data_IF_045311954524
#
_entry.id   IF_045311954524
#
_cell.length_a   1.000
_cell.length_b   1.000
_cell.length_c   1.000
_cell.angle_alpha   90.00
_cell.angle_beta   90.00
_cell.angle_gamma   90.00
#
_symmetry.space_group_name_H-M   'P 1'
#
loop_
_entity.id
_entity.type
_entity.pdbx_description
1 polymer ?
#
# COMPACT_ATOMS: atom_id res chain seq x y z
N UNK A 1 -25.62 -3.52 7.10
CA UNK A 1 -25.42 -2.36 7.21
C UNK A 1 -24.47 -1.38 5.68
N UNK A 2 -25.19 -0.43 5.16
CA UNK A 2 -24.12 -0.12 4.18
C UNK A 2 -23.11 0.77 4.65
N UNK A 3 -21.94 0.32 4.18
CA UNK A 3 -20.70 0.82 4.35
C UNK A 3 -20.59 2.12 4.02
N UNK A 4 -20.41 3.41 5.27
CA UNK A 4 -19.96 4.84 4.86
C UNK A 4 -18.98 4.50 4.07
N UNK A 5 -19.18 5.44 3.34
CA UNK A 5 -18.08 6.20 2.18
C UNK A 5 -17.07 7.00 3.25
N UNK A 6 -15.81 7.00 3.29
CA UNK A 6 -15.06 7.48 3.12
C UNK A 6 -15.22 9.47 3.18
N UNK A 7 -14.92 9.87 3.98
CA UNK A 7 -14.99 11.37 3.60
C UNK A 7 -13.54 11.98 2.73
N UNK A 8 -13.63 12.96 2.66
CA UNK A 8 -11.89 13.50 2.13
C UNK A 8 -10.54 13.33 2.59
N UNK A 9 -11.31 13.94 4.07
CA UNK A 9 -10.37 14.40 5.07
C UNK A 9 -9.94 12.73 5.36
N UNK A 10 -11.17 12.16 5.85
CA UNK A 10 -10.46 10.35 6.15
C UNK A 10 -10.02 9.82 4.95
N UNK A 11 -9.88 10.09 3.74
CA UNK A 11 -8.87 9.60 3.16
C UNK A 11 -7.86 9.98 2.92
N UNK A 12 -7.18 11.20 3.35
CA UNK A 12 -6.25 11.78 3.20
C UNK A 12 -5.76 11.71 4.72
N UNK A 13 -5.84 11.50 5.31
CA UNK A 13 -5.22 10.87 7.15
C UNK A 13 -5.04 9.93 6.64
N UNK A 14 -5.64 8.47 6.26
CA UNK A 14 -5.29 7.58 5.91
C UNK A 14 -3.95 7.23 5.06
N UNK A 15 -3.94 8.00 3.79
CA UNK A 15 -3.18 8.06 3.07
C UNK A 15 -2.07 8.75 3.59
N UNK A 16 -1.32 9.67 5.17
CA UNK A 16 -0.63 10.10 5.22
C UNK A 16 0.27 9.06 6.14
N UNK A 17 -0.61 8.33 6.63
CA UNK A 17 -0.01 7.29 7.87
C UNK A 17 0.40 6.10 6.95
N UNK A 18 -0.29 5.52 5.69
CA UNK A 18 0.36 4.63 5.25
C UNK A 18 1.52 4.98 4.55
N UNK A 19 1.74 6.64 4.19
CA UNK A 19 3.12 6.62 2.75
C UNK A 19 3.83 7.56 4.04
N UNK A 20 4.10 7.60 5.19
CA UNK A 20 4.66 8.25 6.34
C UNK A 20 6.29 7.50 6.01
N UNK A 21 6.74 6.43 5.66
CA UNK A 21 8.07 6.03 5.09
C UNK A 21 8.39 5.42 3.90
N UNK A 22 7.07 6.06 2.59
CA UNK A 22 7.23 5.74 1.30
C UNK A 22 8.52 6.87 0.95
N UNK A 23 9.30 6.36 -0.54
CA UNK A 23 10.24 7.43 -1.01
C UNK A 23 9.18 8.90 -1.83
N UNK A 24 9.81 9.46 -1.58
CA UNK A 24 9.53 11.23 -1.56
C UNK A 24 8.91 11.62 -2.35
N UNK A 25 9.30 10.56 -3.47
CA UNK A 25 8.34 10.69 -4.61
C UNK A 25 6.57 10.31 -4.99
N UNK A 26 6.82 9.12 -3.90
CA UNK A 26 5.13 9.11 -3.42
C UNK A 26 4.53 10.27 -2.90
N UNK A 27 5.32 10.20 -1.83
CA UNK A 27 4.72 11.08 -1.11
C UNK A 27 3.80 12.49 -1.41
N UNK A 28 4.85 13.27 -2.71
CA UNK A 28 4.55 13.93 -3.52
C UNK A 28 3.24 13.70 -4.76
N UNK A 29 3.47 12.56 -5.17
CA UNK A 29 2.31 11.91 -6.66
C UNK A 29 1.03 12.09 -5.92
N UNK A 30 1.11 11.10 -5.13
CA UNK A 30 -0.21 10.24 -4.48
C UNK A 30 -1.22 11.59 -4.19
N UNK A 31 -1.18 12.50 -3.06
CA UNK A 31 -1.81 13.58 -2.81
C UNK A 31 -2.38 14.12 -3.71
N UNK A 32 -1.55 14.30 -4.48
CA UNK A 32 -1.97 15.02 -5.88
C UNK A 32 -2.93 14.32 -6.84
N UNK A 33 -2.67 13.04 -7.08
CA UNK A 33 -3.57 11.77 -7.36
C UNK A 33 -4.85 11.99 -6.98
N UNK A 34 -4.41 11.74 -5.63
CA UNK A 34 -5.84 11.32 -4.47
C UNK A 34 -6.80 12.68 -4.82
N UNK A 35 -6.27 13.58 -4.86
CA UNK A 35 -7.14 15.47 -4.91
C UNK A 35 -7.92 15.04 -6.19
N UNK A 36 -7.00 15.19 -7.40
CA UNK A 36 -7.92 15.21 -8.36
C UNK A 36 -9.41 13.63 -9.18
N UNK A 37 -8.59 13.02 -8.55
CA UNK A 37 -9.80 11.69 -8.86
C UNK A 37 -10.64 12.08 -7.58
N UNK A 38 -10.60 12.70 -6.82
CA UNK A 38 -11.70 13.28 -6.23
C UNK A 38 -12.83 14.22 -6.82
N UNK A 39 -11.95 15.58 -6.93
CA UNK A 39 -12.79 16.18 -7.79
C UNK A 39 -13.29 16.17 -8.81
N UNK A 40 -13.19 15.10 -9.77
CA UNK A 40 -13.70 14.41 -10.61
C UNK A 40 -14.87 13.45 -10.25
N UNK A 41 -14.91 13.30 -9.09
CA UNK A 41 -15.87 12.46 -8.82
C UNK A 41 -15.56 10.74 -8.44
N UNK A 42 -14.19 10.65 -8.40
CA UNK A 42 -14.02 9.40 -8.71
C UNK A 42 -12.91 9.22 -7.23
N UNK A 43 -13.82 8.96 -5.89
CA UNK A 43 -13.05 8.35 -4.60
C UNK A 43 -12.16 7.81 -4.44
N UNK A 44 -10.39 7.75 -4.27
CA UNK A 44 -9.66 6.72 -4.76
C UNK A 44 -9.29 6.74 -3.20
N UNK A 45 -8.15 5.64 -2.87
CA UNK A 45 -7.88 5.25 -1.57
C UNK A 45 -6.54 4.75 -1.56
N UNK A 46 -5.57 4.78 -0.85
CA UNK A 46 -4.32 3.83 -0.33
C UNK A 46 -4.60 2.85 0.53
N UNK A 47 -4.64 1.67 -0.33
CA UNK A 47 -5.25 0.48 0.37
C UNK A 47 -3.73 -0.35 1.23
N UNK A 48 -2.42 -0.28 0.39
CA UNK A 48 -1.23 -1.05 1.43
C UNK A 48 -0.11 0.02 1.33
N UNK A 49 0.40 0.22 2.34
CA UNK A 49 1.63 1.25 2.42
C UNK A 49 2.91 -0.10 3.06
N UNK A 50 3.97 0.25 4.01
CA UNK A 50 5.11 -0.55 4.24
C UNK A 50 4.86 -1.92 4.23
N UNK A 51 5.34 -2.83 4.02
CA UNK A 51 5.49 -4.39 5.03
C UNK A 51 6.55 -4.62 4.92
N UNK A 52 7.21 -5.42 5.83
CA UNK A 52 7.78 -6.13 6.46
C UNK A 52 7.81 -7.07 6.06
N UNK A 53 9.33 -8.25 6.26
CA UNK A 53 9.55 -9.05 5.40
C UNK A 53 9.15 -10.47 5.75
N UNK A 54 8.58 -10.19 7.21
CA UNK A 54 8.13 -11.67 7.83
C UNK A 54 6.39 -11.04 7.04
N UNK A 55 5.77 -10.17 7.29
CA UNK A 55 4.40 -9.77 6.26
C UNK A 55 4.42 -10.50 4.93
N UNK A 56 5.35 -10.00 3.96
CA UNK A 56 5.53 -10.39 3.22
C UNK A 56 6.10 -11.97 2.71
N UNK A 57 6.75 -12.70 3.63
CA UNK A 57 6.85 -13.75 3.72
C UNK A 57 5.35 -14.79 4.01
N UNK A 58 4.35 -14.10 4.80
CA UNK A 58 3.18 -14.68 5.19
C UNK A 58 2.75 -14.32 4.29
N UNK A 59 2.29 -13.48 3.17
CA UNK A 59 1.53 -13.48 1.93
C UNK A 59 1.88 -14.18 0.67
N UNK A 60 3.42 -14.73 0.49
CA UNK A 60 4.42 -15.43 0.06
C UNK A 60 3.88 -16.99 0.19
N UNK A 61 3.40 -17.32 1.41
CA UNK A 61 3.11 -18.39 1.73
C UNK A 61 1.58 -18.67 1.39
N UNK A 62 0.90 -18.03 0.98
CA UNK A 62 -0.95 -18.10 0.91
C UNK A 62 -0.68 -19.24 -0.51
N UNK A 63 -1.47 -19.93 -0.24
CA UNK A 63 -1.59 -21.19 -1.73
C UNK A 63 -0.33 -21.78 -1.92
N UNK A 64 0.28 -21.78 -1.40
CA UNK A 64 2.08 -22.99 -1.17
C UNK A 64 1.84 -23.71 0.09
N UNK A 65 2.47 -22.74 1.12
CA UNK A 65 2.41 -23.76 2.80
C UNK A 65 1.45 -23.15 3.31
N UNK A 66 0.99 -22.23 3.44
CA UNK A 66 -0.52 -22.16 3.97
C UNK A 66 -1.77 -21.75 3.34
N UNK A 67 -3.16 -21.82 3.68
CA UNK A 67 -4.06 -22.32 2.73
C UNK A 67 -4.67 -20.78 2.24
N UNK A 68 -5.23 -20.82 1.41
CA UNK A 68 -5.66 -19.54 0.64
C UNK A 68 -5.35 -19.53 -0.85
N UNK A 69 -5.53 -18.57 -1.52
CA UNK A 69 -4.89 -18.62 -3.20
C UNK A 69 -3.82 -17.58 -3.23
N UNK A 70 -2.76 -17.91 -4.42
CA UNK A 70 -1.59 -17.02 -4.58
C UNK A 70 -1.66 -15.73 -4.42
N UNK A 71 -1.13 -14.69 -3.69
CA UNK A 71 -1.76 -13.55 -3.90
C UNK A 71 -0.31 -12.81 -3.65
N UNK A 72 1.11 -13.37 -4.23
CA UNK A 72 2.25 -12.74 -4.44
C UNK A 72 3.18 -13.65 -4.97
N UNK A 73 4.09 -12.99 -6.00
CA UNK A 73 4.91 -14.08 -6.32
C UNK A 73 6.58 -13.22 -6.11
N UNK A 74 6.16 -12.62 -4.50
CA UNK A 74 7.82 -11.79 -4.34
C UNK A 74 8.04 -12.40 -2.77
N UNK A 75 8.96 -13.30 -2.75
CA UNK A 75 9.05 -13.86 -1.29
C UNK A 75 9.61 -13.08 -0.50
N UNK A 76 10.11 -11.96 -0.85
CA UNK A 76 10.34 -10.87 0.16
C UNK A 76 12.39 -10.91 0.77
N UNK A 77 12.65 -11.82 0.51
CA UNK A 77 14.15 -11.98 0.58
C UNK A 77 14.55 -12.41 -0.76
N UNK A 78 15.00 -13.00 -1.50
CA UNK A 78 15.26 -13.18 -2.68
C UNK A 78 14.70 -12.07 -4.07
N UNK A 79 13.74 -11.85 -3.96
CA UNK A 79 12.93 -11.30 -4.81
C UNK A 79 12.17 -10.49 -3.88
N UNK A 80 12.48 -9.39 -3.26
CA UNK A 80 11.89 -8.15 -2.49
C UNK A 80 10.67 -7.52 -3.01
N UNK A 81 9.97 -7.76 -2.43
CA UNK A 81 8.38 -6.56 -2.76
C UNK A 81 8.80 -4.91 -2.46
N UNK A 82 8.07 -4.38 -3.74
CA UNK A 82 8.58 -3.10 -3.23
C UNK A 82 7.80 -2.01 -2.33
N UNK A 83 6.53 -2.82 -1.52
CA UNK A 83 6.17 -2.40 -0.22
C UNK A 83 7.25 -2.54 1.18
N UNK A 84 8.22 -3.40 0.64
CA UNK A 84 9.22 -3.72 1.46
C UNK A 84 10.07 -2.09 1.24
N UNK A 85 10.79 -1.94 2.60
CA UNK A 85 12.16 -1.05 2.33
C UNK A 85 13.12 -1.39 1.09
N UNK A 86 13.70 -0.64 0.19
CA UNK A 86 14.94 -0.71 -0.58
C UNK A 86 15.90 -0.09 0.30
N UNK A 87 17.19 -0.37 -0.63
CA UNK A 87 18.36 -0.31 -0.67
C UNK A 87 18.98 1.82 -0.28
N UNK A 88 17.82 1.99 -0.84
CA UNK A 88 17.66 3.76 -0.29
C UNK A 88 16.52 4.29 0.76
N UNK A 89 16.13 3.00 1.78
CA UNK A 89 15.31 3.60 3.09
C UNK A 89 14.16 3.51 2.95
N UNK A 90 13.37 3.40 1.46
CA UNK A 90 11.99 3.70 1.19
C UNK A 90 11.59 2.59 0.70
N UNK A 91 10.07 2.56 1.29
CA UNK A 91 9.86 1.43 0.28
C UNK A 91 8.69 2.30 -0.77
N UNK A 92 8.40 1.97 -2.21
CA UNK A 92 8.17 1.88 -3.34
C UNK A 92 6.92 1.83 -4.30
#
# INVERSE_FOLDING_TARGET
>A
MPRRLKSYDDIMDDMEQKLERAHPTLCRAVPAILTALWGLGFPAAVFEGQRSAEQQAALYAKGRTSAGGIVTHADGVTRKSKHQVQDDGFFH
#
